data_IF_425851679780
#
_entry.id   IF_425851679780
#
_cell.length_a   1.000
_cell.length_b   1.000
_cell.length_c   1.000
_cell.angle_alpha   90.00
_cell.angle_beta   90.00
_cell.angle_gamma   90.00
#
_symmetry.space_group_name_H-M   'P 1'
#
loop_
_entity.id
_entity.type
_entity.pdbx_description
1 polymer ?
#
# COMPACT_ATOMS: atom_id res chain seq x y z
N UNK A 1 5.20 -10.92 10.60
CA UNK A 1 5.53 -9.69 9.21
C UNK A 1 5.90 -8.68 10.55
N UNK A 2 7.22 -8.05 9.85
CA UNK A 2 7.58 -6.46 10.07
C UNK A 2 7.31 -5.47 10.09
N UNK A 3 6.34 -4.66 10.96
CA UNK A 3 5.51 -3.50 10.98
C UNK A 3 6.70 -2.15 11.24
N UNK A 4 7.24 -1.63 10.29
CA UNK A 4 8.06 -0.16 10.49
C UNK A 4 6.77 0.88 11.89
N UNK A 5 5.62 1.21 11.58
CA UNK A 5 4.97 2.17 11.88
C UNK A 5 3.36 1.25 12.13
N UNK A 6 2.29 1.46 13.04
CA UNK A 6 1.47 0.55 13.19
C UNK A 6 0.12 2.02 12.82
N UNK A 7 0.66 2.88 12.65
CA UNK A 7 0.32 4.06 12.03
C UNK A 7 0.13 4.27 10.33
N UNK A 8 1.52 4.17 9.96
CA UNK A 8 1.40 3.73 8.69
C UNK A 8 0.31 2.47 7.68
N UNK A 9 0.26 1.70 8.77
CA UNK A 9 -0.46 0.53 8.41
C UNK A 9 -1.56 0.90 8.67
N UNK A 10 -2.21 1.33 9.22
CA UNK A 10 -3.31 1.53 9.57
C UNK A 10 -3.56 2.78 8.20
N UNK A 11 -3.09 3.52 7.90
CA UNK A 11 -3.34 4.74 6.91
C UNK A 11 -3.44 3.92 5.55
N UNK A 12 -2.35 3.14 5.18
CA UNK A 12 -2.47 2.21 4.27
C UNK A 12 -3.52 1.30 3.69
N UNK A 13 -4.11 0.89 4.61
CA UNK A 13 -5.06 -0.51 4.59
C UNK A 13 -6.48 0.50 4.69
N UNK A 14 -6.49 1.40 5.44
CA UNK A 14 -7.95 2.39 5.51
C UNK A 14 -8.19 2.98 3.72
N UNK A 15 -6.76 3.40 3.27
CA UNK A 15 -6.82 4.08 2.35
C UNK A 15 -7.59 3.26 1.41
N UNK A 16 -6.58 1.79 1.04
CA UNK A 16 -7.05 1.05 0.42
C UNK A 16 -8.64 0.34 0.08
N UNK A 17 -9.07 0.32 1.12
CA UNK A 17 -10.35 -0.56 1.43
C UNK A 17 -11.51 0.43 1.03
N UNK A 18 -11.28 2.04 1.70
CA UNK A 18 -12.02 2.88 1.35
C UNK A 18 -12.36 3.74 -0.54
N UNK A 19 -11.07 2.72 -1.19
CA UNK A 19 -11.31 2.91 -2.63
C UNK A 19 -11.24 1.60 -2.89
N UNK A 20 -11.76 0.43 -2.65
CA UNK A 20 -12.29 -0.91 -3.03
C UNK A 20 -12.27 -1.00 -4.40
N UNK A 21 -13.39 -0.16 -4.74
CA UNK A 21 -14.05 -0.50 -6.49
C UNK A 21 -12.09 0.06 -7.07
N UNK A 22 -11.60 0.68 -6.96
CA UNK A 22 -10.25 0.76 -7.18
C UNK A 22 -9.10 -0.11 -7.44
N UNK A 23 -8.10 -0.08 -8.32
CA UNK A 23 -6.91 -0.97 -8.49
C UNK A 23 -6.27 -0.44 -7.41
N UNK A 24 -5.16 -1.18 -6.94
CA UNK A 24 -4.26 -0.70 -5.93
C UNK A 24 -3.39 1.01 -6.30
N UNK A 25 -3.34 0.71 -7.89
CA UNK A 25 -2.77 1.72 -8.61
C UNK A 25 -3.16 3.41 -8.83
N UNK A 26 -4.63 2.73 -8.60
CA UNK A 26 -5.44 4.52 -8.53
C UNK A 26 -6.06 4.52 -6.77
N UNK A 27 -6.14 3.25 -5.99
CA UNK A 27 -6.21 3.74 -4.53
C UNK A 27 -5.51 4.19 -4.07
N UNK A 28 -4.14 3.91 -4.14
CA UNK A 28 -3.38 4.54 -3.28
C UNK A 28 -1.69 5.47 -4.08
N UNK A 29 -2.89 6.57 -5.07
CA UNK A 29 -1.83 7.44 -5.90
C UNK A 29 -1.89 8.44 -5.01
N UNK A 30 -2.27 9.07 -4.27
CA UNK A 30 -1.82 9.73 -3.52
C UNK A 30 -1.25 10.06 -2.55
N UNK A 31 -0.33 8.44 -2.44
CA UNK A 31 0.18 7.86 -1.14
C UNK A 31 1.56 7.57 -1.49
N UNK A 32 1.64 6.66 -2.55
CA UNK A 32 2.68 5.92 -3.24
C UNK A 32 2.57 5.61 -4.80
N UNK A 33 3.38 6.52 -5.70
CA UNK A 33 4.26 6.17 -6.76
C UNK A 33 3.84 4.73 -7.48
N UNK A 34 3.25 4.69 -9.24
CA UNK A 34 3.17 3.29 -9.35
C UNK A 34 4.66 2.43 -9.61
N UNK A 35 5.54 3.33 -9.85
CA UNK A 35 6.59 3.13 -9.78
C UNK A 35 7.65 2.61 -8.76
N UNK A 36 7.04 2.88 -7.36
CA UNK A 36 7.45 2.36 -6.08
C UNK A 36 6.80 1.05 -5.99
N UNK A 37 5.86 1.67 -5.79
CA UNK A 37 4.46 0.04 -5.77
C UNK A 37 5.11 -1.41 -6.31
N UNK A 38 5.55 -1.16 -8.05
CA UNK A 38 6.35 -1.69 -8.79
C UNK A 38 7.32 -2.77 -8.26
N UNK A 39 8.22 -1.84 -7.68
CA UNK A 39 9.24 -2.32 -7.54
C UNK A 39 9.22 -3.50 -6.18
N UNK A 40 8.07 -3.24 -5.53
CA UNK A 40 8.26 -4.20 -4.38
C UNK A 40 7.32 -5.75 -4.27
N UNK A 41 6.88 -5.53 -5.88
CA UNK A 41 6.03 -6.50 -6.04
C UNK A 41 4.95 -6.74 -6.31
N UNK A 42 4.12 -5.69 -5.77
CA UNK A 42 2.96 -5.55 -6.12
C UNK A 42 2.05 -5.31 -7.01
N UNK A 43 0.72 -6.28 -6.90
CA UNK A 43 0.22 -6.14 -8.48
C UNK A 43 -0.46 -4.85 -8.92
N UNK A 44 -0.09 -3.93 -9.69
CA UNK A 44 -1.00 -2.65 -9.48
C UNK A 44 -2.32 -2.80 -9.90
N UNK A 45 -2.25 -3.45 -10.75
CA UNK A 45 -4.08 -3.83 -11.27
C UNK A 45 -4.74 -4.86 -10.24
N UNK A 46 -4.89 -5.10 -9.24
CA UNK A 46 -5.20 -5.96 -8.29
C UNK A 46 -6.08 -4.94 -7.38
N UNK A 47 -7.29 -5.13 -6.68
CA UNK A 47 -7.90 -4.92 -5.90
C UNK A 47 -7.53 -5.12 -4.63
N UNK A 48 -7.87 -4.16 -3.54
CA UNK A 48 -7.78 -4.14 -2.17
C UNK A 48 -8.00 -5.82 -1.75
N UNK A 49 -9.16 -6.50 -1.87
CA UNK A 49 -9.49 -7.26 -1.45
C UNK A 49 -8.77 -8.95 -2.38
N UNK A 50 -8.14 -7.91 -3.03
CA UNK A 50 -6.98 -9.52 -3.73
C UNK A 50 -5.91 -9.60 -2.78
N UNK A 51 -5.32 -8.64 -2.03
CA UNK A 51 -4.06 -8.81 -1.88
C UNK A 51 -4.03 -9.37 -0.58
N UNK A 52 -2.63 -9.69 0.33
CA UNK A 52 -3.03 -10.45 1.13
C UNK A 52 -2.19 -9.64 2.05
N UNK A 53 -2.02 -10.18 3.67
CA UNK A 53 -1.78 -9.15 4.40
C UNK A 53 -0.11 -8.79 4.18
N UNK A 54 0.62 -9.90 3.80
CA UNK A 54 1.67 -9.27 3.53
C UNK A 54 2.26 -8.70 2.75
N UNK A 55 1.52 -7.94 1.17
CA UNK A 55 1.35 -7.44 0.91
C UNK A 55 0.96 -5.94 1.10
N UNK A 56 0.03 -5.79 2.26
CA UNK A 56 -0.28 -4.53 2.89
C UNK A 56 0.63 -4.38 3.86
N UNK A 57 1.45 -4.75 4.73
CA UNK A 57 2.90 -5.00 5.46
C UNK A 57 3.80 -4.19 4.71
N UNK A 58 4.06 -4.52 2.68
CA UNK A 58 5.07 -3.87 2.65
C UNK A 58 5.03 -2.43 1.86
N UNK A 59 3.48 -2.59 1.58
CA UNK A 59 3.18 -1.15 0.96
C UNK A 59 3.26 -0.22 2.41
N UNK A 60 2.64 -0.66 3.77
CA UNK A 60 2.77 0.27 4.50
C UNK A 60 4.40 0.81 4.87
N UNK A 61 5.26 -0.43 5.17
CA UNK A 61 6.74 -0.27 4.79
C UNK A 61 7.16 0.60 4.35
N UNK A 62 6.58 0.72 3.03
CA UNK A 62 7.23 1.66 1.91
C UNK A 62 6.73 2.98 2.01
N UNK A 63 5.29 3.03 2.57
CA UNK A 63 4.98 4.76 2.61
C UNK A 63 5.70 5.21 3.82
N UNK A 64 6.15 4.59 5.06
CA UNK A 64 6.83 4.71 6.17
C UNK A 64 8.47 5.26 5.88
N UNK A 65 8.80 4.23 4.63
CA UNK A 65 10.07 4.95 4.45
C UNK A 65 10.43 6.55 3.12
N UNK A 66 9.18 6.29 2.80
CA UNK A 66 9.40 7.36 2.02
C UNK A 66 8.91 8.86 2.69
N UNK A 67 8.01 8.70 3.93
CA UNK A 67 7.72 9.72 4.88
C UNK A 67 9.13 9.81 5.85
N UNK A 68 9.71 9.26 5.91
CA UNK A 68 11.01 9.50 6.75
C UNK A 68 12.49 9.86 5.94
N UNK A 69 12.21 9.94 4.78
CA UNK A 69 13.57 10.16 4.17
C UNK A 69 14.20 11.37 3.76
#
# INVERSE_FOLDING_TARGET
YKLNSDESFKIIVREAFSQRRKTIRNGLKNYLNEDEIEKIGIPLNERAENLHIKDFVKLSNLYYQLQNN
#
